data_IF_352319523551
#
_entry.id   IF_352319523551
#
_cell.length_a   1.000
_cell.length_b   1.000
_cell.length_c   1.000
_cell.angle_alpha   90.00
_cell.angle_beta   90.00
_cell.angle_gamma   90.00
#
_symmetry.space_group_name_H-M   'P 1'
#
loop_
_entity.id
_entity.type
_entity.pdbx_description
1 polymer ?
#
# COMPACT_ATOMS: atom_id res chain seq x y z
N UNK A 1 21.47 -12.67 47.31
CA UNK A 1 19.77 -12.26 47.78
C UNK A 1 19.94 -10.57 46.82
N UNK A 2 20.46 -9.83 47.67
CA UNK A 2 20.46 -8.35 47.97
C UNK A 2 20.86 -8.03 45.96
N UNK A 3 21.95 -8.45 45.26
CA UNK A 3 22.29 -8.48 44.02
C UNK A 3 21.21 -8.40 43.12
N UNK A 4 20.16 -9.84 42.76
CA UNK A 4 19.24 -10.22 42.33
C UNK A 4 17.97 -9.77 42.18
N UNK A 5 18.07 -8.81 43.85
CA UNK A 5 16.81 -7.68 44.12
C UNK A 5 16.87 -6.76 43.55
N UNK A 6 18.33 -5.97 43.59
CA UNK A 6 18.06 -4.73 43.04
C UNK A 6 18.76 -5.23 40.95
N UNK A 7 19.07 -6.43 40.75
CA UNK A 7 19.08 -6.56 39.03
C UNK A 7 17.42 -6.21 38.95
N UNK A 8 16.55 -6.98 39.90
CA UNK A 8 14.95 -6.83 39.46
C UNK A 8 14.42 -5.56 39.45
N UNK A 9 14.80 -4.84 40.81
CA UNK A 9 14.11 -3.20 40.57
C UNK A 9 15.11 -2.64 39.56
N UNK A 10 15.98 -2.91 38.86
CA UNK A 10 16.81 -1.76 37.58
C UNK A 10 15.94 -2.51 36.27
N UNK A 11 15.78 -3.67 36.71
CA UNK A 11 14.91 -3.77 35.10
C UNK A 11 13.50 -3.71 35.21
N UNK A 12 12.76 -2.94 36.73
CA UNK A 12 11.37 -2.79 36.50
C UNK A 12 11.46 -1.41 36.49
N UNK A 13 12.38 -0.86 36.65
CA UNK A 13 12.59 0.58 36.50
C UNK A 13 13.23 1.32 35.07
N UNK A 14 12.83 0.54 34.24
CA UNK A 14 12.32 1.16 32.92
C UNK A 14 11.17 1.97 32.55
N UNK A 15 11.78 3.25 32.50
CA UNK A 15 10.59 4.22 32.59
C UNK A 15 9.67 3.49 31.39
N UNK A 16 8.46 3.79 31.31
CA UNK A 16 7.92 3.59 30.69
C UNK A 16 7.49 5.36 29.69
N UNK A 17 7.26 5.32 28.40
CA UNK A 17 7.45 6.72 27.95
C UNK A 17 6.26 7.42 28.67
N UNK A 18 6.52 8.59 29.16
CA UNK A 18 5.60 9.64 29.75
C UNK A 18 4.56 9.74 28.93
N UNK A 19 3.57 9.82 29.02
CA UNK A 19 1.84 10.43 28.62
C UNK A 19 2.76 11.59 27.58
N UNK A 20 3.36 12.72 28.43
CA UNK A 20 3.86 13.93 27.68
C UNK A 20 4.49 13.54 26.63
N UNK A 21 5.41 12.28 26.23
CA UNK A 21 6.31 12.35 25.51
C UNK A 21 5.19 11.21 24.22
N UNK A 22 4.83 10.19 24.49
CA UNK A 22 3.47 10.11 23.47
C UNK A 22 3.10 11.10 23.15
N UNK A 23 2.22 12.07 23.57
CA UNK A 23 1.51 13.37 23.00
C UNK A 23 2.37 14.04 21.90
N UNK A 24 3.60 14.11 22.51
CA UNK A 24 4.46 14.75 21.83
C UNK A 24 5.07 14.41 20.13
N UNK A 25 4.82 12.83 20.42
CA UNK A 25 5.45 12.30 19.27
C UNK A 25 4.45 12.30 18.45
N UNK A 26 2.91 11.61 18.81
CA UNK A 26 1.53 11.78 18.17
C UNK A 26 1.43 13.30 17.91
N UNK A 27 2.00 14.42 18.10
CA UNK A 27 1.60 15.80 17.69
C UNK A 27 2.78 16.00 16.07
N UNK A 28 4.10 15.37 16.60
CA UNK A 28 5.39 15.26 15.61
C UNK A 28 4.76 14.72 14.16
N UNK A 29 4.07 13.51 14.88
CA UNK A 29 3.56 12.65 13.45
C UNK A 29 2.38 13.19 13.00
N UNK A 30 1.63 14.21 13.41
CA UNK A 30 0.53 14.12 12.83
C UNK A 30 0.97 15.90 12.12
N UNK A 31 1.97 16.78 12.61
CA UNK A 31 2.79 17.84 11.67
C UNK A 31 3.84 17.63 10.80
N UNK A 32 4.04 16.06 10.40
CA UNK A 32 4.52 15.54 10.15
C UNK A 32 4.48 15.91 8.38
N UNK A 33 4.84 15.86 7.18
CA UNK A 33 4.50 16.14 6.06
C UNK A 33 3.82 14.95 5.95
N UNK A 34 2.60 15.17 4.54
CA UNK A 34 1.83 13.68 4.85
C UNK A 34 2.49 12.98 3.45
N UNK A 35 2.49 11.42 3.92
CA UNK A 35 3.50 10.82 2.54
C UNK A 35 2.92 11.05 1.52
N UNK A 36 3.52 10.80 0.50
CA UNK A 36 2.79 10.62 -1.05
C UNK A 36 2.72 9.70 -1.81
N UNK A 37 1.83 9.33 -2.02
CA UNK A 37 1.03 8.59 -2.76
C UNK A 37 0.35 8.52 -4.16
N UNK A 38 1.23 7.60 -4.87
CA UNK A 38 0.86 7.42 -6.85
C UNK A 38 -0.35 6.23 -6.82
N UNK A 39 -1.21 6.48 -7.69
CA UNK A 39 -2.67 5.63 -8.49
C UNK A 39 -1.75 5.14 -9.77
N UNK A 40 -1.74 4.00 -9.51
CA UNK A 40 -1.61 3.61 -11.06
C UNK A 40 -3.37 2.72 -11.08
N UNK A 41 -3.65 3.16 -12.27
CA UNK A 41 -5.05 2.43 -12.65
C UNK A 41 -4.59 1.70 -14.27
N UNK A 42 -4.63 0.26 -14.05
CA UNK A 42 -4.66 -1.11 -15.23
C UNK A 42 -5.63 -1.18 -15.88
N UNK A 43 -6.40 -1.02 -17.03
CA UNK A 43 -7.25 -1.47 -17.88
C UNK A 43 -7.18 -0.81 -19.43
N UNK A 44 -7.73 -1.95 -20.09
CA UNK A 44 -7.77 -1.30 -21.22
C UNK A 44 -8.63 -0.56 -22.34
N UNK A 45 -9.60 -0.03 -21.03
CA UNK A 45 -11.47 0.63 -21.55
C UNK A 45 -11.09 1.53 -20.81
N UNK A 46 -10.55 2.36 -21.27
CA UNK A 46 -10.55 3.74 -19.97
C UNK A 46 -11.51 4.62 -20.04
N UNK A 47 -12.04 4.85 -18.85
CA UNK A 47 -13.73 5.44 -19.26
C UNK A 47 -13.66 6.40 -17.41
N UNK A 48 -15.32 6.29 -17.86
CA UNK A 48 -16.17 6.84 -16.53
C UNK A 48 -15.65 5.80 -15.28
N UNK A 49 -15.58 4.19 -15.49
CA UNK A 49 -15.34 3.83 -14.18
C UNK A 49 -13.63 3.79 -14.00
N UNK A 50 -13.33 4.09 -14.89
CA UNK A 50 -11.52 4.43 -14.65
C UNK A 50 -11.68 5.55 -13.43
N UNK A 51 -12.20 6.33 -13.77
CA UNK A 51 -12.41 7.71 -13.64
C UNK A 51 -12.90 7.79 -12.28
N UNK A 52 -14.09 7.15 -12.15
CA UNK A 52 -14.71 6.76 -10.58
C UNK A 52 -13.65 6.39 -9.39
N UNK A 53 -12.86 5.62 -9.89
CA UNK A 53 -12.16 4.15 -9.29
C UNK A 53 -10.89 4.77 -9.09
N UNK A 54 -10.01 5.82 -9.85
CA UNK A 54 -9.26 6.94 -9.48
C UNK A 54 -10.09 8.22 -8.28
N UNK A 55 -10.90 8.50 -8.24
CA UNK A 55 -11.32 9.49 -7.61
C UNK A 55 -11.64 8.64 -6.32
N UNK A 56 -12.41 7.78 -6.10
CA UNK A 56 -12.62 6.66 -4.75
C UNK A 56 -11.08 6.65 -3.94
N UNK A 57 -10.09 5.94 -4.76
CA UNK A 57 -9.05 5.53 -4.02
C UNK A 57 -8.19 7.32 -3.78
N UNK A 58 -8.25 7.87 -4.70
CA UNK A 58 -7.36 9.62 -4.12
C UNK A 58 -8.06 9.89 -2.91
N UNK A 59 -9.69 9.71 -2.26
CA UNK A 59 -10.12 10.02 -1.15
C UNK A 59 -10.10 9.12 0.14
N UNK A 60 -9.87 7.74 -0.33
CA UNK A 60 -9.59 6.86 0.66
C UNK A 60 -7.88 6.96 1.10
N UNK A 61 -6.95 7.61 0.39
CA UNK A 61 -5.93 7.72 0.29
C UNK A 61 -5.46 9.48 1.02
N UNK A 62 -6.29 10.47 0.93
CA UNK A 62 -6.30 11.37 1.86
C UNK A 62 -7.02 11.57 2.90
N UNK A 63 -7.98 10.38 3.15
CA UNK A 63 -8.38 9.84 4.96
C UNK A 63 -7.59 9.59 5.67
N UNK A 64 -6.48 8.13 4.74
CA UNK A 64 -5.41 7.74 5.47
C UNK A 64 -4.10 8.65 5.67
N UNK A 65 -3.98 10.19 5.50
CA UNK A 65 -3.17 10.90 5.52
C UNK A 65 -2.08 10.63 4.41
N UNK A 66 -2.66 10.35 3.23
CA UNK A 66 -1.85 10.75 2.16
C UNK A 66 -1.99 11.74 1.64
N UNK A 67 -0.98 12.29 0.47
CA UNK A 67 -0.84 13.27 -0.52
C UNK A 67 -0.86 12.58 -1.65
N UNK A 68 -2.30 12.25 -2.67
CA UNK A 68 -1.98 11.81 -3.43
C UNK A 68 -1.24 12.63 -5.09
N UNK A 69 -0.40 12.35 -5.64
CA UNK A 69 0.17 12.96 -6.28
C UNK A 69 -0.06 13.16 -8.00
N UNK A 70 -0.99 12.06 -7.88
CA UNK A 70 -1.80 11.72 -9.26
C UNK A 70 -2.25 10.44 -9.70
N UNK A 71 -2.92 10.17 -10.65
CA UNK A 71 -3.55 8.98 -10.97
C UNK A 71 -3.30 8.76 -12.17
N UNK A 72 -2.65 7.74 -12.50
CA UNK A 72 -2.62 7.94 -13.74
C UNK A 72 -3.13 6.55 -14.58
N UNK A 73 -3.71 6.50 -15.87
CA UNK A 73 -4.58 5.30 -16.55
C UNK A 73 -3.16 4.63 -17.27
N UNK A 74 -3.22 3.41 -17.31
CA UNK A 74 -2.04 2.35 -18.25
C UNK A 74 -3.31 1.12 -18.96
N UNK A 75 -2.69 0.82 -19.99
CA UNK A 75 -3.25 -0.24 -20.55
C UNK A 75 -2.60 -1.50 -19.76
N UNK A 76 -3.18 -3.02 -20.05
CA UNK A 76 -2.72 -4.12 -19.63
C UNK A 76 -1.68 -4.66 -20.15
N UNK A 77 -0.41 -4.15 -20.51
CA UNK A 77 0.75 -4.40 -20.96
C UNK A 77 1.50 -4.23 -19.79
N UNK A 78 2.48 -5.37 -19.62
CA UNK A 78 3.58 -5.33 -18.69
C UNK A 78 4.47 -4.41 -18.90
N UNK A 79 5.12 -4.12 -20.24
CA UNK A 79 5.94 -2.72 -19.80
C UNK A 79 5.33 -1.58 -20.02
N UNK A 80 3.97 -1.24 -19.84
CA UNK A 80 3.23 0.04 -19.69
C UNK A 80 3.09 -0.09 -18.39
N UNK A 81 2.92 -0.94 -17.40
CA UNK A 81 2.60 -1.10 -15.91
C UNK A 81 3.83 -1.04 -15.30
N UNK A 82 5.13 -1.36 -15.87
CA UNK A 82 6.43 -1.19 -15.21
C UNK A 82 7.20 0.38 -15.48
N UNK A 83 6.99 0.70 -16.84
CA UNK A 83 7.09 2.03 -16.60
C UNK A 83 6.21 3.13 -15.66
N UNK A 84 5.18 2.90 -15.57
CA UNK A 84 4.82 3.50 -14.78
C UNK A 84 5.03 3.69 -13.20
N UNK A 85 5.29 2.44 -12.45
CA UNK A 85 6.06 2.13 -11.54
C UNK A 85 7.39 2.70 -10.97
N UNK A 86 8.47 1.97 -12.29
CA UNK A 86 9.31 2.68 -12.05
C UNK A 86 9.77 4.67 -12.37
N UNK A 87 8.73 4.77 -12.71
CA UNK A 87 8.25 6.52 -12.97
C UNK A 87 8.55 7.17 -11.73
N UNK A 88 6.95 6.75 -10.89
CA UNK A 88 7.17 6.67 -9.54
C UNK A 88 7.73 6.67 -8.23
N UNK A 89 8.66 5.40 -8.26
CA UNK A 89 9.77 5.21 -7.52
C UNK A 89 10.85 6.17 -7.97
N UNK A 90 11.16 6.65 -9.21
CA UNK A 90 12.36 7.12 -9.09
C UNK A 90 11.77 8.59 -8.74
N UNK A 91 10.80 9.07 -8.89
CA UNK A 91 9.99 10.33 -8.42
C UNK A 91 9.76 10.43 -6.79
N UNK A 92 10.00 9.57 -6.36
CA UNK A 92 10.12 9.43 -4.78
C UNK A 92 9.00 9.43 -3.65
N UNK A 93 8.02 8.70 -4.60
CA UNK A 93 6.87 8.50 -3.97
C UNK A 93 7.16 7.44 -2.92
N UNK A 94 6.16 7.86 -1.54
CA UNK A 94 6.14 6.67 -0.63
C UNK A 94 5.28 5.35 -0.94
N UNK A 95 4.16 5.28 -1.66
CA UNK A 95 3.60 4.51 -2.28
C UNK A 95 3.13 4.64 -3.56
N UNK A 96 3.09 3.33 -4.02
CA UNK A 96 2.39 3.02 -5.44
C UNK A 96 1.36 1.76 -5.12
N UNK A 97 -0.35 2.44 -5.05
CA UNK A 97 -1.00 1.36 -5.41
C UNK A 97 -1.69 1.62 -6.86
N UNK A 98 -1.72 0.09 -7.35
CA UNK A 98 -2.33 -0.46 -8.25
C UNK A 98 -3.13 -1.12 -8.14
N UNK A 99 -4.32 -0.71 -9.07
CA UNK A 99 -5.85 -1.19 -9.52
C UNK A 99 -5.87 -1.87 -10.40
N UNK A 100 -6.26 -3.33 -10.13
CA UNK A 100 -6.72 -4.14 -11.66
C UNK A 100 -5.19 -5.21 -12.10
N UNK A 101 -5.36 -5.75 -13.35
CA UNK A 101 -4.62 -6.42 -13.87
C UNK A 101 -4.38 -7.66 -12.64
N UNK A 102 -4.99 -7.78 -11.82
CA UNK A 102 -4.66 -8.99 -10.89
C UNK A 102 -5.04 -10.15 -10.60
N UNK A 103 -6.21 -10.18 -11.97
CA UNK A 103 -6.90 -11.46 -12.07
C UNK A 103 -5.86 -13.12 -12.51
N UNK A 104 -6.44 -13.68 -13.00
CA UNK A 104 -5.56 -15.19 -13.94
C UNK A 104 -6.14 -15.13 -15.46
N UNK A 105 -6.39 -13.92 -16.09
CA UNK A 105 -6.88 -13.71 -17.27
C UNK A 105 -5.63 -13.38 -18.44
N UNK A 106 -5.45 -13.89 -19.33
CA UNK A 106 -4.16 -13.67 -20.15
C UNK A 106 -3.71 -12.50 -20.04
N UNK A 107 -4.42 -11.29 -20.19
CA UNK A 107 -4.33 -9.98 -20.02
C UNK A 107 -3.77 -9.14 -18.65
N UNK A 108 -3.94 -10.01 -17.64
CA UNK A 108 -3.87 -9.85 -16.21
C UNK A 108 -2.17 -9.77 -16.04
N UNK A 109 -1.26 -8.52 -16.64
CA UNK A 109 -0.11 -8.56 -16.16
C UNK A 109 0.25 -7.62 -14.93
N UNK A 110 -0.45 -7.36 -13.79
CA UNK A 110 0.23 -6.23 -12.80
C UNK A 110 1.26 -7.12 -11.87
N UNK A 111 0.90 -8.54 -11.26
CA UNK A 111 1.75 -9.00 -10.98
C UNK A 111 3.15 -9.22 -11.40
N UNK A 112 3.09 -9.54 -12.67
CA UNK A 112 4.66 -9.64 -13.41
C UNK A 112 5.69 -8.25 -13.42
N UNK A 113 4.45 -7.47 -13.80
CA UNK A 113 5.35 -6.10 -14.30
C UNK A 113 6.07 -5.50 -12.52
N UNK A 114 5.39 -6.28 -11.75
CA UNK A 114 5.35 -5.43 -9.91
C UNK A 114 6.70 -5.99 -10.10
N UNK A 115 6.72 -7.17 -10.05
CA UNK A 115 7.96 -8.17 -9.42
C UNK A 115 8.95 -8.08 -10.25
N UNK A 116 9.29 -7.35 -11.45
CA UNK A 116 10.03 -6.58 -12.24
C UNK A 116 10.54 -5.60 -11.64
N UNK A 117 9.89 -4.93 -10.55
CA UNK A 117 10.47 -3.50 -10.29
C UNK A 117 11.15 -3.57 -8.47
N UNK A 118 10.03 -4.25 -7.94
CA UNK A 118 10.56 -4.15 -6.91
C UNK A 118 11.94 -5.20 -5.80
N UNK A 119 12.16 -5.05 -4.95
CA UNK A 119 13.57 -5.36 -4.58
C UNK A 119 13.62 -6.65 -3.71
N UNK A 120 12.28 -6.22 -2.68
CA UNK A 120 11.92 -7.09 -1.77
C UNK A 120 10.73 -7.28 -1.58
N UNK A 121 9.95 -8.64 -1.23
CA UNK A 121 8.77 -8.61 -1.69
C UNK A 121 8.73 -9.10 0.09
N UNK A 122 6.88 -8.21 0.46
CA UNK A 122 6.00 -8.35 1.58
C UNK A 122 5.07 -9.07 1.20
N UNK A 123 4.89 -10.35 1.15
CA UNK A 123 3.88 -11.40 0.63
C UNK A 123 2.92 -10.66 2.31
N UNK A 124 3.15 -10.53 3.37
CA UNK A 124 2.26 -10.78 4.31
C UNK A 124 1.35 -9.28 4.51
N UNK A 125 1.16 -8.24 3.32
CA UNK A 125 0.42 -7.22 2.66
C UNK A 125 -0.94 -7.89 2.03
N UNK A 126 -0.26 -8.56 0.80
CA UNK A 126 -0.54 -9.06 -0.35
C UNK A 126 -1.77 -10.17 0.23
N UNK A 127 -1.57 -10.95 0.87
CA UNK A 127 -2.02 -12.02 1.87
C UNK A 127 -3.12 -11.53 2.63
N UNK A 128 -3.03 -10.54 3.32
CA UNK A 128 -3.90 -9.70 4.44
C UNK A 128 -5.03 -9.15 3.39
N UNK A 129 -4.52 -8.77 2.41
CA UNK A 129 -5.37 -8.21 1.68
C UNK A 129 -6.93 -8.81 0.81
N UNK A 130 -6.54 -10.03 0.29
CA UNK A 130 -7.05 -11.53 0.32
C UNK A 130 -7.75 -11.83 1.51
N UNK A 131 -7.41 -11.95 2.50
CA UNK A 131 -8.08 -12.65 3.47
C UNK A 131 -9.08 -12.08 4.04
N UNK A 132 -8.88 -10.44 4.12
CA UNK A 132 -9.85 -9.13 4.56
C UNK A 132 -11.03 -8.92 3.34
N UNK A 133 -10.44 -9.53 2.05
CA UNK A 133 -11.28 -9.60 0.81
C UNK A 133 -12.44 -10.52 0.75
N UNK A 134 -12.12 -11.18 0.85
CA UNK A 134 -12.65 -12.50 1.14
C UNK A 134 -13.91 -12.36 2.23
N UNK A 135 -13.30 -11.51 3.46
CA UNK A 135 -14.37 -11.67 4.68
C UNK A 135 -15.54 -10.91 4.25
N UNK A 136 -15.16 -9.71 3.36
CA UNK A 136 -16.02 -8.86 3.41
C UNK A 136 -16.89 -9.41 1.68
N UNK A 137 -16.62 -10.21 1.28
CA UNK A 137 -17.10 -10.30 -0.14
C UNK A 137 -16.71 -9.91 -1.35
N UNK A 138 -15.48 -9.30 -1.35
CA UNK A 138 -14.36 -9.26 -2.81
C UNK A 138 -14.10 -10.26 -3.07
N UNK A 139 -14.76 -10.97 -4.23
CA UNK A 139 -14.34 -12.24 -4.62
C UNK A 139 -13.39 -12.36 -5.38
N UNK A 140 -13.38 -11.09 -6.21
CA UNK A 140 -12.11 -10.64 -6.71
C UNK A 140 -10.72 -10.36 -6.31
N UNK A 141 -10.50 -9.79 -5.02
CA UNK A 141 -9.58 -9.65 -4.34
C UNK A 141 -9.11 -10.98 -3.78
N UNK A 142 -10.23 -12.34 -3.27
CA UNK A 142 -9.61 -13.59 -2.47
C UNK A 142 -8.83 -13.93 -4.15
N UNK A 143 -8.96 -13.74 -5.09
CA UNK A 143 -8.73 -14.68 -6.23
C UNK A 143 -7.45 -13.75 -7.01
N UNK A 144 -7.38 -12.63 -6.44
CA UNK A 144 -5.75 -11.69 -6.82
C UNK A 144 -4.41 -12.51 -6.45
N UNK A 145 -3.88 -12.57 -7.80
CA UNK A 145 -2.50 -12.51 -7.60
C UNK A 145 -1.37 -11.34 -7.34
N UNK A 146 -2.32 -10.43 -6.85
CA UNK A 146 -1.47 -9.28 -6.49
C UNK A 146 -0.32 -9.70 -5.45
N UNK A 147 0.99 -8.66 -5.85
CA UNK A 147 2.40 -8.62 -5.04
C UNK A 147 2.10 -7.47 -4.25
N UNK A 148 2.88 -7.03 -2.92
CA UNK A 148 3.30 -6.39 -2.65
C UNK A 148 4.92 -6.36 -2.01
N UNK A 149 5.19 -5.33 -2.16
CA UNK A 149 6.98 -5.24 -2.10
C UNK A 149 7.63 -3.39 -1.73
N UNK A 150 8.73 -3.89 -1.68
CA UNK A 150 9.26 -2.56 -1.38
C UNK A 150 10.69 -2.44 -2.54
N UNK A 151 10.53 -1.14 -3.81
CA UNK A 151 11.57 -0.72 -4.36
C UNK A 151 12.04 0.44 -3.86
N UNK A 152 13.43 0.57 -3.10
CA UNK A 152 14.30 1.63 -2.77
C UNK A 152 12.96 2.10 -1.56
N UNK A 153 12.52 2.81 -1.46
CA UNK A 153 12.36 3.58 -0.13
C UNK A 153 10.50 3.41 -0.41
N UNK A 154 10.35 3.23 -1.58
CA UNK A 154 8.76 3.07 -2.39
C UNK A 154 8.33 1.65 -1.94
N UNK A 155 6.97 1.98 -1.13
CA UNK A 155 6.04 0.79 -1.36
C UNK A 155 5.34 0.72 -2.34
N UNK A 156 5.00 -0.84 -2.89
CA UNK A 156 4.29 -1.11 -3.94
C UNK A 156 3.38 -1.63 -3.76
N UNK A 157 1.66 -1.78 -3.64
CA UNK A 157 1.28 -2.65 -3.66
C UNK A 157 -0.10 -2.72 -4.80
N UNK A 158 -0.24 -4.24 -5.17
CA UNK A 158 -1.47 -4.11 -5.98
C UNK A 158 -2.62 -4.57 -5.40
N UNK A 159 -3.90 -3.79 -5.96
CA UNK A 159 -4.95 -4.29 -5.65
C UNK A 159 -6.13 -4.46 -6.67
N UNK A 160 -7.15 -5.39 -6.54
CA UNK A 160 -7.84 -5.88 -7.36
C UNK A 160 -9.52 -4.80 -7.21
N UNK A 161 -9.46 -4.93 -8.83
CA UNK A 161 -10.47 -3.16 -9.11
C UNK A 161 -11.49 -3.25 -8.89
N UNK A 162 -12.26 -4.58 -8.55
CA UNK A 162 -13.66 -3.85 -7.81
C UNK A 162 -13.57 -2.75 -6.69
N UNK A 163 -14.89 -2.78 -6.12
CA UNK A 163 -14.97 -1.60 -5.18
C UNK A 163 -15.14 -1.86 -4.03
N UNK A 164 -15.56 -2.96 -3.77
CA UNK A 164 -15.38 -3.70 -2.77
C UNK A 164 -13.70 -4.01 -2.04
N UNK A 165 -13.40 -4.03 -3.40
CA UNK A 165 -11.37 -4.82 -3.15
C UNK A 165 -11.00 -3.31 -2.68
N UNK A 166 -11.60 -2.59 -3.35
CA UNK A 166 -10.67 -0.91 -3.48
C UNK A 166 -11.11 -0.37 -2.24
N UNK A 167 -12.13 -0.45 -1.11
CA UNK A 167 -12.34 -0.14 -0.30
C UNK A 167 -11.91 -1.26 1.08
N UNK A 168 -11.96 -2.09 1.10
CA UNK A 168 -11.79 -2.64 1.71
C UNK A 168 -9.70 -2.57 2.15
N UNK A 169 -8.81 -2.76 0.58
CA UNK A 169 -7.25 -2.98 0.98
C UNK A 169 -7.17 -1.23 1.30
#
# INVERSE_FOLDING_TARGET
SDVYKRQRDSLMDVAEPDDAFLLASEQEDSLAAPRRGLIVIVTDHPGEQSDSTSQLVSELLAEANFRVDGAIVVRSKKSKIRQAIETAVVGGVDLVLTVGGTGVGPRDKTPEATRSVIDKMVPGVAQALRSSGQACGAVDACTSRGLSGVSGSTVVVNLASSRAAVRDG
#
